data_IF_504215372935
#
_entry.id   IF_504215372935
#
_cell.length_a   1.000
_cell.length_b   1.000
_cell.length_c   1.000
_cell.angle_alpha   90.00
_cell.angle_beta   90.00
_cell.angle_gamma   90.00
#
_symmetry.space_group_name_H-M   'P 1'
#
loop_
_entity.id
_entity.type
_entity.pdbx_description
1 polymer ?
#
# COMPACT_ATOMS: atom_id res chain seq x y z
N UNK A 1 -16.39 -10.57 -14.90
CA UNK A 1 -16.18 -9.27 -15.75
C UNK A 1 -14.55 -8.73 -15.71
N UNK A 2 -13.86 -7.88 -16.53
CA UNK A 2 -12.77 -7.08 -16.69
C UNK A 2 -12.70 -5.97 -16.05
N UNK A 3 -11.76 -5.72 -15.38
CA UNK A 3 -11.75 -4.22 -15.01
C UNK A 3 -10.44 -3.44 -15.32
N UNK A 4 -10.27 -2.12 -16.14
CA UNK A 4 -9.95 -1.42 -16.52
C UNK A 4 -8.34 -1.63 -16.01
N UNK A 5 -7.52 -1.72 -16.67
CA UNK A 5 -6.05 -1.71 -16.53
C UNK A 5 -5.02 -0.90 -15.83
N UNK A 6 -5.00 -1.16 -14.91
CA UNK A 6 -3.85 0.25 -13.87
C UNK A 6 -2.19 0.25 -14.90
N UNK A 7 -1.74 1.59 -14.34
CA UNK A 7 -0.83 2.06 -15.06
C UNK A 7 0.10 3.03 -14.17
N UNK A 8 1.14 3.36 -14.70
CA UNK A 8 1.80 4.57 -14.35
C UNK A 8 0.88 5.84 -14.55
N UNK A 9 0.76 6.61 -13.84
CA UNK A 9 0.36 7.76 -14.24
C UNK A 9 -1.22 7.87 -13.52
N UNK A 10 -1.88 6.32 -13.40
CA UNK A 10 -3.22 6.42 -13.18
C UNK A 10 -3.76 6.98 -11.79
N UNK A 11 -4.45 7.98 -11.76
CA UNK A 11 -5.05 8.32 -10.21
C UNK A 11 -5.21 7.74 -9.06
N UNK A 12 -5.29 7.72 -7.62
CA UNK A 12 -5.80 6.89 -7.00
C UNK A 12 -7.01 7.98 -6.59
N UNK A 13 -7.68 7.23 -5.69
CA UNK A 13 -8.62 8.02 -4.36
C UNK A 13 -8.06 9.10 -3.35
N UNK A 14 -6.82 9.19 -2.93
CA UNK A 14 -6.19 10.00 -2.40
C UNK A 14 -5.72 11.18 -2.91
N UNK A 15 -5.77 10.93 -4.44
CA UNK A 15 -5.34 11.90 -5.24
C UNK A 15 -4.20 11.93 -6.12
N UNK A 16 -2.85 11.98 -5.43
CA UNK A 16 -1.47 11.71 -6.30
C UNK A 16 -1.82 10.73 -7.37
N UNK A 17 -0.87 10.29 -8.41
CA UNK A 17 -0.94 9.68 -9.52
C UNK A 17 0.05 8.12 -8.76
N UNK A 18 -0.49 7.08 -9.62
CA UNK A 18 0.48 5.91 -9.61
C UNK A 18 2.12 5.95 -9.64
N UNK A 19 2.93 6.75 -8.85
CA UNK A 19 3.65 6.96 -8.65
C UNK A 19 4.87 6.44 -7.40
N UNK A 20 6.09 6.38 -7.11
CA UNK A 20 7.12 6.61 -8.00
C UNK A 20 7.68 5.25 -8.93
N UNK A 21 7.06 4.15 -8.51
CA UNK A 21 7.01 2.85 -9.39
C UNK A 21 6.88 3.19 -10.38
N UNK A 22 8.20 2.24 -11.07
CA UNK A 22 8.56 2.56 -12.63
C UNK A 22 7.72 1.56 -13.46
N UNK A 23 6.80 1.19 -12.84
CA UNK A 23 5.83 -0.25 -13.79
C UNK A 23 6.98 -1.15 -14.49
N UNK A 24 6.05 -1.60 -15.59
CA UNK A 24 6.87 -2.83 -16.01
C UNK A 24 7.49 -2.50 -17.13
N UNK A 25 8.89 -2.54 -17.65
CA UNK A 25 9.75 -1.76 -18.51
C UNK A 25 9.33 -2.68 -20.14
N UNK A 26 8.38 -3.50 -19.78
CA UNK A 26 7.72 -4.43 -21.26
C UNK A 26 6.69 -4.37 -21.80
N UNK A 27 6.00 -4.08 -20.56
CA UNK A 27 4.65 -3.92 -21.11
C UNK A 27 4.40 -3.03 -20.89
N UNK A 28 3.71 -2.41 -21.96
CA UNK A 28 2.80 -1.07 -21.90
C UNK A 28 1.29 -1.09 -22.29
N UNK A 29 0.42 -0.67 -21.38
CA UNK A 29 -0.79 -0.29 -21.57
C UNK A 29 -1.21 0.99 -21.67
N UNK A 30 -1.81 1.47 -22.93
CA UNK A 30 -2.10 2.39 -23.62
C UNK A 30 -1.14 3.56 -23.39
N UNK A 31 -0.13 2.94 -24.11
CA UNK A 31 1.35 3.41 -24.09
C UNK A 31 1.99 3.57 -23.12
N UNK A 32 1.81 3.66 -21.65
CA UNK A 32 2.14 3.28 -20.39
C UNK A 32 2.41 2.14 -20.01
N UNK A 33 3.57 2.12 -18.71
CA UNK A 33 4.57 1.12 -18.28
C UNK A 33 2.89 0.35 -17.69
N UNK A 34 2.68 -0.87 -17.38
CA UNK A 34 1.64 -1.70 -16.14
C UNK A 34 1.97 -1.37 -15.37
N UNK A 35 0.59 -1.24 -13.91
CA UNK A 35 1.26 -1.26 -12.88
C UNK A 35 1.46 -2.53 -12.01
N UNK A 36 2.34 -3.63 -11.10
CA UNK A 36 2.22 -4.20 -10.62
C UNK A 36 1.99 -4.40 -9.02
N UNK A 37 1.36 -5.23 -8.70
CA UNK A 37 1.32 -5.22 -7.43
C UNK A 37 1.41 -6.37 -6.54
N UNK A 38 1.60 -6.52 -5.27
CA UNK A 38 1.80 -7.30 -4.27
C UNK A 38 2.05 -8.76 -4.91
N UNK A 39 2.18 -10.35 -4.72
CA UNK A 39 1.70 -11.34 -5.17
C UNK A 39 0.92 -11.58 -3.52
N UNK A 40 -0.12 -12.42 -4.24
CA UNK A 40 -1.29 -12.87 -2.97
C UNK A 40 -0.76 -12.99 -1.80
N UNK A 41 0.15 -13.93 -1.81
CA UNK A 41 0.89 -14.06 -0.25
C UNK A 41 1.96 -13.18 0.59
N UNK A 42 1.94 -12.16 0.04
CA UNK A 42 2.70 -11.18 0.57
C UNK A 42 1.38 -10.05 0.72
N UNK A 43 0.83 -9.95 0.39
CA UNK A 43 -0.30 -9.21 0.64
C UNK A 43 -1.41 -9.01 1.82
N UNK A 44 -1.65 -10.71 1.74
CA UNK A 44 -2.25 -11.02 2.85
C UNK A 44 -1.26 -11.13 4.31
N UNK A 45 -0.21 -10.91 4.20
CA UNK A 45 1.02 -11.19 5.36
C UNK A 45 1.14 -8.97 5.56
N UNK A 46 0.63 -8.54 4.68
CA UNK A 46 0.87 -7.17 4.73
C UNK A 46 -0.25 -6.73 5.70
N UNK A 47 -1.40 -6.86 5.06
CA UNK A 47 -2.65 -6.63 5.80
C UNK A 47 -2.80 -7.63 6.70
N UNK A 48 -2.38 -8.28 7.62
CA UNK A 48 -2.11 -9.36 9.02
C UNK A 48 -1.27 -8.07 9.74
N UNK A 49 -0.14 -7.46 9.13
CA UNK A 49 0.55 -6.75 10.29
C UNK A 49 -0.07 -5.07 10.08
N UNK A 50 -0.73 -4.93 8.97
CA UNK A 50 -1.67 -3.38 9.65
C UNK A 50 -2.70 -4.00 10.72
N UNK A 51 -3.62 -5.02 10.44
CA UNK A 51 -4.28 -5.25 11.52
C UNK A 51 -4.19 -5.15 12.90
N UNK A 52 -2.49 -5.75 12.94
CA UNK A 52 -1.80 -5.65 14.14
C UNK A 52 -1.41 -4.59 14.82
N UNK A 53 -1.13 -3.45 13.63
CA UNK A 53 -0.65 -2.36 13.76
C UNK A 53 -1.54 -1.45 13.95
N UNK A 54 -2.98 -1.16 13.53
CA UNK A 54 -3.77 -0.44 14.06
C UNK A 54 -4.41 -1.14 15.12
N UNK A 55 -4.70 -2.32 15.43
CA UNK A 55 -5.35 -2.40 16.94
C UNK A 55 -4.02 -2.21 18.34
N UNK A 56 -2.85 -1.95 18.20
CA UNK A 56 -2.17 -0.89 18.87
C UNK A 56 -2.24 -0.03 19.13
N UNK A 57 -2.40 1.03 18.00
CA UNK A 57 -2.71 2.40 17.81
C UNK A 57 -3.56 2.35 18.41
N UNK A 58 -5.04 1.56 18.17
CA UNK A 58 -5.96 2.02 18.90
C UNK A 58 -6.48 2.10 20.07
N UNK A 59 -5.47 1.24 20.66
CA UNK A 59 -5.27 1.01 22.18
C UNK A 59 -4.60 1.96 22.79
N UNK A 60 -3.42 2.29 22.08
CA UNK A 60 -2.63 3.83 22.53
C UNK A 60 -3.88 4.79 22.77
N UNK A 61 -4.38 5.09 21.75
CA UNK A 61 -5.35 6.62 21.40
C UNK A 61 -6.08 6.27 22.38
N UNK A 62 -6.47 4.99 22.82
CA UNK A 62 -8.07 4.84 23.86
C UNK A 62 -7.06 5.44 24.99
N UNK A 63 -6.40 4.72 25.31
CA UNK A 63 -5.40 5.49 26.85
C UNK A 63 -5.63 6.86 26.70
N UNK A 64 -4.83 7.39 25.64
CA UNK A 64 -4.55 8.98 25.65
C UNK A 64 -6.10 9.87 26.04
N UNK A 65 -7.05 9.06 25.31
CA UNK A 65 -8.35 10.10 25.45
C UNK A 65 -8.92 9.82 26.73
N UNK A 66 -8.82 8.41 27.67
CA UNK A 66 -8.96 7.99 28.98
C UNK A 66 -7.68 9.04 30.08
N UNK A 67 -6.77 9.36 30.30
CA UNK A 67 -5.46 10.54 30.58
C UNK A 67 -6.07 11.72 30.41
N UNK A 68 -7.21 12.19 29.13
CA UNK A 68 -7.42 14.15 29.13
C UNK A 68 -7.80 14.24 30.28
N UNK A 69 -7.19 15.45 30.90
CA UNK A 69 -7.44 16.21 31.84
C UNK A 69 -6.97 15.83 33.06
N UNK A 70 -5.78 14.54 33.20
CA UNK A 70 -5.28 14.02 34.32
C UNK A 70 -3.70 14.74 34.04
N UNK A 71 -2.80 14.78 35.35
CA UNK A 71 -1.59 14.98 35.42
C UNK A 71 -0.67 13.67 34.60
N UNK A 72 -1.38 12.64 34.55
CA UNK A 72 -1.04 11.82 32.97
C UNK A 72 -1.01 12.19 31.84
N UNK A 73 -1.76 13.22 31.32
CA UNK A 73 -2.22 13.44 29.96
C UNK A 73 -1.19 13.32 28.86
N UNK A 74 0.22 13.82 28.96
CA UNK A 74 1.24 13.82 28.23
C UNK A 74 2.15 13.05 28.54
N UNK A 75 2.13 12.28 29.21
CA UNK A 75 2.77 10.45 29.19
C UNK A 75 2.19 9.46 28.35
N UNK A 76 0.76 8.97 28.28
CA UNK A 76 -0.25 8.44 27.64
C UNK A 76 0.08 9.59 25.92
N UNK A 77 0.01 10.45 25.67
CA UNK A 77 0.19 10.88 24.24
C UNK A 77 1.80 10.48 24.04
N UNK A 78 2.61 10.87 24.88
CA UNK A 78 4.27 10.23 24.37
C UNK A 78 3.63 8.40 23.74
N UNK A 79 3.52 8.31 25.12
CA UNK A 79 3.62 6.79 24.52
C UNK A 79 2.80 6.32 23.53
N UNK A 80 1.68 6.92 23.22
CA UNK A 80 0.53 6.69 21.80
C UNK A 80 1.66 7.11 20.53
N UNK A 81 2.50 8.49 20.57
CA UNK A 81 3.29 8.88 19.50
C UNK A 81 4.41 7.82 19.15
N UNK A 82 4.75 7.61 20.43
CA UNK A 82 5.87 5.88 20.38
C UNK A 82 5.50 4.72 19.61
N UNK A 83 4.51 4.58 19.71
CA UNK A 83 3.80 3.54 19.26
C UNK A 83 3.29 3.78 17.93
N UNK A 84 2.83 4.27 17.44
CA UNK A 84 2.93 5.05 16.26
C UNK A 84 4.36 4.92 15.40
N UNK A 85 5.10 5.77 16.04
CA UNK A 85 6.30 5.86 15.13
C UNK A 85 7.26 4.28 15.05
N UNK A 86 6.78 3.62 15.98
CA UNK A 86 7.24 2.37 16.46
C UNK A 86 6.69 0.80 14.91
N UNK A 87 4.99 1.19 15.07
CA UNK A 87 4.37 0.42 14.02
C UNK A 87 4.98 1.31 12.12
N UNK A 88 4.91 2.00 12.28
CA UNK A 88 5.17 2.62 11.06
C UNK A 88 6.39 2.15 10.23
N UNK A 89 7.57 2.25 11.24
CA UNK A 89 9.14 1.88 11.40
C UNK A 89 8.84 0.25 10.61
N UNK A 90 8.16 -0.25 11.37
CA UNK A 90 7.46 -2.27 11.38
C UNK A 90 6.96 -2.20 9.97
N UNK A 91 6.06 -1.63 9.72
CA UNK A 91 5.41 -1.96 8.91
C UNK A 91 6.20 -1.49 7.31
N UNK A 92 6.81 -0.59 7.49
CA UNK A 92 8.06 0.13 6.28
C UNK A 92 9.08 -0.88 5.80
N UNK A 93 9.44 -1.29 7.14
CA UNK A 93 10.55 -2.33 7.11
C UNK A 93 9.88 -4.01 6.19
N UNK A 94 8.63 -4.34 7.06
CA UNK A 94 7.85 -5.38 6.26
C UNK A 94 7.67 -5.38 4.63
N UNK A 95 6.87 -4.11 4.43
CA UNK A 95 6.91 -3.74 2.97
C UNK A 95 7.88 -4.07 2.43
N UNK A 96 8.91 -3.39 2.43
CA UNK A 96 10.39 -3.53 1.44
C UNK A 96 10.97 -4.77 1.77
N UNK A 97 10.71 -5.54 2.62
CA UNK A 97 11.51 -7.28 2.71
C UNK A 97 10.00 -7.85 1.77
N UNK A 98 8.74 -7.34 1.56
CA UNK A 98 7.79 -8.56 0.97
C UNK A 98 8.28 -8.00 -0.30
N UNK A 99 8.31 -6.77 -0.57
CA UNK A 99 8.59 -6.23 -2.18
C UNK A 99 9.87 -7.07 -2.94
N UNK A 100 10.74 -7.17 -1.91
CA UNK A 100 11.87 -7.68 -2.20
C UNK A 100 11.95 -9.31 -2.40
N UNK A 101 11.02 -9.65 -1.34
CA UNK A 101 10.61 -11.27 -1.41
C UNK A 101 10.14 -11.58 -2.94
N UNK A 102 9.08 -10.51 -3.04
CA UNK A 102 8.68 -10.73 -4.37
C UNK A 102 9.14 -10.84 -6.11
N UNK A 103 10.20 -9.97 -5.74
CA UNK A 103 10.85 -9.60 -7.00
C UNK A 103 12.00 -11.15 -7.28
N UNK A 104 12.57 -11.52 -5.82
CA UNK A 104 13.13 -12.67 -5.79
C UNK A 104 12.38 -13.50 -6.69
N UNK A 105 11.34 -13.82 -6.46
CA UNK A 105 10.10 -14.79 -6.56
C UNK A 105 9.92 -14.93 -8.33
N UNK A 106 10.15 -14.18 -9.19
CA UNK A 106 9.88 -13.52 -10.10
C UNK A 106 11.51 -13.75 -11.13
N UNK A 107 12.84 -14.30 -10.24
CA UNK A 107 13.76 -14.84 -10.82
C UNK A 107 13.91 -13.11 -11.28
N UNK A 108 13.52 -11.66 -10.48
CA UNK A 108 14.12 -10.90 -11.33
C UNK A 108 13.84 -10.15 -12.34
N UNK A 109 12.96 -10.41 -12.58
CA UNK A 109 11.73 -10.26 -13.98
C UNK A 109 10.86 -8.86 -13.75
N UNK A 110 10.42 -8.91 -12.40
CA UNK A 110 9.64 -7.49 -11.80
C UNK A 110 9.67 -7.34 -10.74
N UNK A 111 8.90 -6.41 -10.17
CA UNK A 111 9.12 -5.32 -8.97
C UNK A 111 7.64 -5.44 -8.40
N UNK A 112 7.00 -5.31 -7.40
CA UNK A 112 5.32 -4.61 -7.52
C UNK A 112 6.48 -3.01 -7.66
N UNK A 113 5.21 -2.42 -7.81
CA UNK A 113 5.71 -1.03 -8.15
C UNK A 113 5.10 -0.16 -7.25
N UNK A 114 5.83 0.52 -6.21
CA UNK A 114 5.55 1.59 -5.24
C UNK A 114 4.95 2.52 -5.23
N UNK A 115 3.57 2.81 -4.70
CA UNK A 115 3.05 4.33 -4.40
C UNK A 115 3.70 5.16 -3.06
N UNK A 116 3.69 6.52 -3.34
CA UNK A 116 4.05 7.31 -2.44
C UNK A 116 2.48 7.92 -2.28
N UNK A 117 2.25 8.06 -1.20
CA UNK A 117 0.99 9.15 -0.79
C UNK A 117 1.72 10.35 0.03
N UNK A 118 1.20 11.43 -0.03
CA UNK A 118 1.73 12.32 0.54
C UNK A 118 0.95 13.04 1.37
N UNK A 119 -0.32 12.23 1.85
CA UNK A 119 -1.26 12.85 2.47
C UNK A 119 -1.18 13.14 4.58
N UNK A 120 -1.11 14.12 4.65
CA UNK A 120 -0.83 14.17 6.21
C UNK A 120 -1.57 13.58 7.10
N UNK A 121 -1.45 12.40 7.39
CA UNK A 121 -2.35 11.90 8.80
C UNK A 121 -1.48 12.13 9.90
N UNK A 122 -2.49 11.68 11.60
CA UNK A 122 -1.31 11.85 12.60
C UNK A 122 -0.52 11.06 12.18
N UNK A 123 0.76 11.69 13.00
CA UNK A 123 2.30 11.47 12.81
C UNK A 123 2.17 9.59 13.14
N UNK A 124 2.33 9.11 12.33
CA UNK A 124 3.50 9.43 11.03
C UNK A 124 2.44 9.01 9.35
N UNK A 125 2.94 10.24 8.50
CA UNK A 125 2.13 10.45 7.37
C UNK A 125 2.08 9.11 6.56
N UNK A 126 0.56 9.32 5.75
CA UNK A 126 1.05 8.43 4.23
C UNK A 126 2.41 8.61 4.11
N UNK A 127 2.86 7.29 3.66
CA UNK A 127 4.15 6.74 3.02
C UNK A 127 4.43 5.45 2.02
N UNK A 128 5.30 4.96 1.76
CA UNK A 128 5.21 4.00 0.31
C UNK A 128 4.52 3.01 0.71
N UNK A 129 3.45 2.71 -0.22
CA UNK A 129 2.72 1.40 -0.28
C UNK A 129 2.41 0.74 -1.53
N UNK A 130 1.87 -0.06 -1.43
CA UNK A 130 1.45 -1.35 -2.58
C UNK A 130 0.35 -1.94 -2.42
N UNK A 131 0.21 -2.33 -4.07
CA UNK A 131 -1.49 -2.62 -4.58
C UNK A 131 -1.06 -4.37 -3.70
N UNK A 132 -1.98 -4.33 -2.95
CA UNK A 132 -2.71 -5.96 -2.33
C UNK A 132 -3.73 -6.34 -3.31
N UNK A 133 -4.41 -6.22 -4.15
CA UNK A 133 -5.70 -6.59 -4.61
C UNK A 133 -5.52 -7.19 -6.11
N UNK A 134 -4.36 -6.97 -6.37
CA UNK A 134 -4.25 -7.28 -8.35
C UNK A 134 -4.94 -8.20 -8.84
N UNK A 135 -4.53 -8.87 -10.37
CA UNK A 135 -5.22 -9.87 -10.50
C UNK A 135 -4.75 -11.21 -10.42
N UNK A 136 -5.62 -12.14 -10.11
CA UNK A 136 -4.79 -13.30 -9.64
C UNK A 136 -4.33 -14.15 -10.94
N UNK A 137 -5.23 -13.83 -11.77
CA UNK A 137 -4.60 -14.48 -13.28
C UNK A 137 -3.85 -14.05 -14.12
N UNK A 138 -3.94 -12.69 -14.65
CA UNK A 138 -3.05 -11.67 -15.31
C UNK A 138 -2.21 -11.69 -14.58
N UNK A 139 -0.88 -11.74 -14.97
CA UNK A 139 0.34 -11.48 -14.06
C UNK A 139 1.39 -10.68 -15.07
N UNK A 140 1.71 -9.73 -14.96
CA UNK A 140 2.79 -8.74 -15.35
C UNK A 140 4.11 -9.25 -15.12
N UNK A 141 4.80 -9.68 -15.45
CA UNK A 141 6.65 -9.95 -15.23
C UNK A 141 6.74 -10.79 -14.10
N UNK A 142 5.34 -11.73 -14.17
CA UNK A 142 5.46 -12.85 -12.61
C UNK A 142 4.82 -12.14 -11.46
N UNK A 143 3.92 -10.80 -11.18
CA UNK A 143 3.27 -9.92 -10.41
C UNK A 143 1.81 -9.86 -10.76
N UNK A 144 1.01 -10.14 -9.76
CA UNK A 144 -0.23 -9.16 -9.99
C UNK A 144 -0.37 -8.35 -11.06
N UNK A 145 -1.33 -8.07 -12.42
CA UNK A 145 -1.57 -6.42 -12.61
C UNK A 145 -2.39 -6.12 -12.45
N UNK A 146 -2.09 -4.88 -11.96
CA UNK A 146 -3.52 -4.07 -11.04
C UNK A 146 -4.03 -3.51 -12.13
N UNK A 147 -5.42 -3.19 -11.57
CA UNK A 147 -6.72 -3.08 -12.10
C UNK A 147 -7.56 -1.46 -11.63
N UNK A 148 -8.37 -0.67 -11.87
CA UNK A 148 -9.09 0.09 -11.32
C UNK A 148 -9.74 -0.39 -10.25
N UNK A 149 -9.90 0.25 -8.86
CA UNK A 149 -10.49 -0.01 -7.65
C UNK A 149 -9.54 -1.49 -6.67
N UNK A 150 -8.12 -1.84 -7.74
CA UNK A 150 -7.16 -2.57 -6.41
C UNK A 150 -6.98 -1.58 -5.68
N UNK A 151 -6.68 -1.51 -4.61
CA UNK A 151 -5.52 -0.62 -3.22
C UNK A 151 -4.55 -0.78 -3.01
N UNK A 152 -3.86 0.50 -2.91
CA UNK A 152 -2.70 0.48 -2.63
C UNK A 152 -2.82 0.41 -1.17
N UNK A 153 -2.23 -0.28 -0.35
CA UNK A 153 -1.78 -0.30 1.09
C UNK A 153 -0.68 0.54 1.43
N UNK A 154 -0.80 1.57 2.41
CA UNK A 154 0.19 2.52 2.93
C UNK A 154 0.87 2.42 4.30
N UNK A 155 1.62 2.48 4.34
CA UNK A 155 2.10 1.83 5.98
C UNK A 155 1.45 3.15 6.88
N UNK A 156 0.56 2.29 7.90
CA UNK A 156 -0.74 2.45 8.40
C UNK A 156 -1.59 3.58 7.89
N UNK A 157 -1.35 3.54 6.97
CA UNK A 157 -3.09 3.96 5.65
C UNK A 157 -4.22 3.37 5.73
N UNK A 158 -4.98 4.13 4.77
CA UNK A 158 -6.20 3.08 4.83
C UNK A 158 -5.69 2.61 3.10
N UNK A 159 -6.78 1.58 2.91
CA UNK A 159 -6.81 0.97 1.52
C UNK A 159 -6.64 2.35 0.65
N UNK A 160 -6.22 3.18 -0.17
CA UNK A 160 -5.77 3.79 -1.29
C UNK A 160 -6.56 3.16 -2.78
N UNK A 161 -7.67 3.12 -3.35
CA UNK A 161 -8.08 2.47 -4.71
C UNK A 161 -7.79 2.90 -5.55
N UNK A 162 -6.91 2.65 -6.75
CA UNK A 162 -6.90 2.91 -7.75
C UNK A 162 -8.19 3.77 -8.87
N UNK A 163 -8.64 4.77 -9.05
CA UNK A 163 -9.51 5.55 -9.28
C UNK A 163 -9.77 5.37 -10.50
N UNK A 164 -8.51 5.42 -11.37
CA UNK A 164 -8.18 5.62 -13.02
C UNK A 164 -7.34 3.96 -13.62
N UNK A 165 -8.48 3.44 -14.33
CA UNK A 165 -7.65 2.64 -15.28
C UNK A 165 -7.54 2.70 -16.69
N UNK A 166 -6.96 2.06 -18.10
CA UNK A 166 -7.00 2.37 -19.40
C UNK A 166 -8.58 1.56 -19.64
N UNK A 167 -9.30 2.56 -19.99
CA UNK A 167 -10.75 1.61 -20.53
C UNK A 167 -10.82 0.76 -21.61
N UNK A 168 -9.90 0.74 -22.30
CA UNK A 168 -9.73 0.09 -23.52
C UNK A 168 -8.95 -1.66 -23.23
N UNK A 169 -8.47 -1.38 -22.18
CA UNK A 169 -7.76 -2.81 -21.85
C UNK A 169 -8.10 -3.41 -20.65
N UNK A 170 -9.34 -4.59 -20.62
CA UNK A 170 -9.85 -5.08 -19.12
C UNK A 170 -9.12 -6.13 -18.80
N UNK A 171 -8.78 -6.51 -17.17
CA UNK A 171 -7.93 -7.63 -16.86
C UNK A 171 -8.92 -8.04 -15.83
N UNK A 172 -9.22 -9.64 -15.79
CA UNK A 172 -9.60 -10.37 -15.20
C UNK A 172 -9.23 -10.44 -13.27
N UNK A 173 -10.03 -11.03 -12.86
CA UNK A 173 -9.71 -11.49 -11.56
C UNK A 173 -8.68 -12.18 -11.39
#
# INVERSE_FOLDING_TARGET
MGRPAARVTDITSHGPPLNPGPGSHNVLIGKLPAWRGLPAAAASALQAAQQASDAVIKAAETATIAAAGTPGAPAAYAAEQAAKTAAASAMSSLMSGLAAGAAASTGGMGTPDMHICPIPTPVPPHGPGYVIDGSQTVLVNGLPLCRQGDKVLEALGGPDPIAKGEFTVLVGG
#
